data_IF_321026123890
#
_entry.id   IF_321026123890
#
_cell.length_a   1.000
_cell.length_b   1.000
_cell.length_c   1.000
_cell.angle_alpha   90.00
_cell.angle_beta   90.00
_cell.angle_gamma   90.00
#
_symmetry.space_group_name_H-M   'P 1'
#
loop_
_entity.id
_entity.type
_entity.pdbx_description
1 polymer ?
#
# COMPACT_ATOMS: atom_id res chain seq x y z
N UNK A 1 -21.42 6.64 0.55
CA UNK A 1 -20.54 6.70 -0.67
C UNK A 1 -19.10 6.22 0.41
N UNK A 2 -18.66 5.05 0.35
CA UNK A 2 -17.43 4.69 0.67
C UNK A 2 -16.30 5.05 -0.04
N UNK A 3 -15.44 6.00 1.05
CA UNK A 3 -14.28 6.54 0.41
C UNK A 3 -12.89 6.13 0.94
N UNK A 4 -12.12 5.93 0.58
CA UNK A 4 -10.50 6.17 0.97
C UNK A 4 -10.06 7.30 1.00
N UNK A 5 -9.62 7.54 2.33
CA UNK A 5 -8.66 8.96 2.92
C UNK A 5 -7.34 9.00 3.13
N UNK A 6 -6.72 9.21 2.04
CA UNK A 6 -5.43 9.31 2.15
C UNK A 6 -4.83 10.79 2.50
N UNK A 7 -4.30 11.00 3.93
CA UNK A 7 -3.59 12.42 3.75
C UNK A 7 -2.65 12.59 2.68
N UNK A 8 -1.86 13.99 2.93
CA UNK A 8 -0.81 14.63 1.46
C UNK A 8 0.50 13.39 1.98
N UNK A 9 1.11 13.15 3.60
CA UNK A 9 1.59 12.55 3.50
C UNK A 9 2.36 11.06 3.70
N UNK A 10 0.78 10.56 3.14
CA UNK A 10 0.63 9.37 2.92
C UNK A 10 0.67 8.90 0.77
N UNK A 11 0.14 10.48 0.77
CA UNK A 11 0.20 10.31 -0.66
C UNK A 11 1.97 10.49 -1.34
N UNK A 12 2.58 11.69 -0.62
CA UNK A 12 3.72 11.81 -1.01
C UNK A 12 4.47 10.60 -0.97
N UNK A 13 4.30 9.99 -0.11
CA UNK A 13 5.44 8.60 0.17
C UNK A 13 5.19 7.87 -1.53
N UNK A 14 3.63 7.91 -1.30
CA UNK A 14 3.14 6.93 -2.44
C UNK A 14 4.06 7.29 -4.11
N UNK A 15 3.93 8.48 -4.13
CA UNK A 15 4.21 9.51 -5.30
C UNK A 15 6.22 8.98 -5.61
N UNK A 16 6.64 9.36 -4.30
CA UNK A 16 8.41 9.37 -4.10
C UNK A 16 8.91 7.73 -4.09
N UNK A 17 7.60 7.14 -3.67
CA UNK A 17 8.08 5.76 -3.78
C UNK A 17 8.14 5.11 -5.52
N UNK A 18 6.90 5.66 -5.97
CA UNK A 18 6.94 5.26 -7.50
C UNK A 18 7.72 6.26 -8.78
N UNK A 19 8.23 6.80 -7.80
CA UNK A 19 9.37 7.70 -8.72
C UNK A 19 10.79 6.69 -8.56
N UNK A 20 11.42 6.66 -6.79
CA UNK A 20 12.04 6.14 -6.67
C UNK A 20 12.49 4.63 -7.54
N UNK A 21 11.41 3.59 -8.26
CA UNK A 21 11.13 2.13 -8.71
C UNK A 21 11.37 2.56 -10.05
N UNK A 22 11.19 3.53 -10.55
CA UNK A 22 11.36 3.82 -12.48
C UNK A 22 12.85 3.26 -12.54
N UNK A 23 12.58 1.73 -13.79
CA UNK A 23 11.56 2.23 -14.93
C UNK A 23 10.46 0.96 -13.98
N UNK A 24 10.14 0.38 -13.23
CA UNK A 24 9.61 -1.04 -12.65
C UNK A 24 8.18 -0.18 -12.14
N UNK A 25 7.38 -0.81 -12.04
CA UNK A 25 6.25 -0.60 -11.06
C UNK A 25 6.37 -0.89 -9.81
N UNK A 26 5.78 0.50 -8.99
CA UNK A 26 5.93 -0.02 -7.61
C UNK A 26 4.85 -0.15 -7.09
N UNK A 27 5.00 -1.09 -6.01
CA UNK A 27 3.71 -1.71 -5.22
C UNK A 27 3.88 -0.78 -3.53
N UNK A 28 2.90 -1.01 -3.07
CA UNK A 28 2.45 -0.66 -2.06
C UNK A 28 1.37 -1.32 -0.75
N UNK A 29 0.95 -1.82 -0.17
CA UNK A 29 -0.19 -2.18 0.69
C UNK A 29 -0.89 -0.97 1.76
N UNK A 30 -2.04 -0.39 1.57
CA UNK A 30 -2.82 0.74 2.11
C UNK A 30 -3.08 0.16 3.38
N UNK A 31 -2.80 0.37 4.43
CA UNK A 31 -3.26 -0.11 6.07
C UNK A 31 -3.74 1.23 6.77
N UNK A 32 -4.94 0.69 7.22
CA UNK A 32 -5.65 1.83 7.78
C UNK A 32 -7.09 1.27 8.72
N UNK A 33 -7.81 1.82 8.75
CA UNK A 33 -8.98 1.55 9.46
C UNK A 33 -10.37 2.39 9.15
N UNK A 34 -11.59 1.65 9.15
CA UNK A 34 -12.60 2.20 8.81
C UNK A 34 -12.89 3.22 9.90
N UNK A 35 -13.32 4.68 9.72
CA UNK A 35 -13.90 5.81 10.71
C UNK A 35 -15.60 6.26 9.91
N UNK A 36 -16.50 5.63 10.26
CA UNK A 36 -17.74 5.89 9.64
C UNK A 36 -17.92 5.22 8.46
N UNK A 37 -18.25 5.94 7.77
CA UNK A 37 -17.81 5.64 6.14
C UNK A 37 -16.93 5.20 5.44
N UNK A 38 -15.96 6.04 5.63
CA UNK A 38 -14.58 5.68 5.06
C UNK A 38 -13.63 4.97 5.61
N UNK A 39 -12.71 4.42 4.77
CA UNK A 39 -11.66 3.97 5.35
C UNK A 39 -10.53 4.68 5.30
N UNK A 40 -10.13 5.19 6.52
CA UNK A 40 -8.72 5.60 7.04
C UNK A 40 -7.63 5.29 6.36
N UNK A 41 -6.33 5.47 5.31
CA UNK A 41 -5.55 4.93 5.37
C UNK A 41 -4.22 5.68 6.75
N UNK A 42 -3.49 4.74 7.32
CA UNK A 42 -3.09 5.39 8.34
C UNK A 42 -1.25 5.01 8.30
N UNK A 43 -1.18 3.94 7.69
CA UNK A 43 0.55 2.97 7.14
C UNK A 43 0.15 2.78 5.96
N UNK A 44 1.49 2.82 4.89
CA UNK A 44 1.46 2.46 4.03
C UNK A 44 2.53 1.61 3.65
N UNK A 45 2.63 0.41 3.56
CA UNK A 45 3.65 -0.72 3.64
C UNK A 45 4.25 -0.58 2.03
N UNK A 46 5.16 -0.59 1.94
CA UNK A 46 5.99 -0.39 0.45
C UNK A 46 6.22 -1.69 0.14
N UNK A 47 5.63 -2.53 -0.81
CA UNK A 47 6.45 -3.43 -1.69
C UNK A 47 7.18 -3.23 -2.27
N UNK A 48 7.84 -4.68 -2.68
CA UNK A 48 8.89 -4.55 -4.49
C UNK A 48 7.94 -5.13 -5.31
N UNK A 49 7.94 -5.18 -6.32
CA UNK A 49 7.26 -5.73 -7.81
C UNK A 49 8.27 -6.90 -7.58
N UNK A 50 8.02 -8.20 -7.11
CA UNK A 50 9.00 -9.11 -7.96
C UNK A 50 8.93 -9.59 -9.25
N UNK A 51 8.04 -9.34 -9.90
CA UNK A 51 8.17 -9.64 -11.27
C UNK A 51 8.97 -8.93 -12.22
N UNK A 52 9.95 -7.53 -11.49
CA UNK A 52 10.59 -6.39 -12.70
C UNK A 52 9.86 -6.41 -13.43
N UNK A 53 8.52 -6.08 -13.60
CA UNK A 53 7.50 -6.16 -15.31
C UNK A 53 7.33 -4.66 -15.07
N UNK A 54 7.13 -4.23 -16.06
CA UNK A 54 6.67 -2.42 -16.41
C UNK A 54 5.40 -2.34 -15.90
N UNK A 55 4.51 -3.76 -16.32
CA UNK A 55 2.76 -3.59 -16.46
C UNK A 55 2.55 -4.36 -15.61
N UNK A 56 3.28 -5.86 -15.10
CA UNK A 56 2.36 -6.38 -13.96
C UNK A 56 3.48 -6.78 -12.78
N UNK A 57 2.39 -6.16 -12.01
CA UNK A 57 3.05 -6.31 -10.21
C UNK A 57 2.67 -7.81 -9.74
N UNK A 58 3.29 -8.14 -9.46
CA UNK A 58 3.23 -9.62 -8.25
C UNK A 58 4.16 -9.44 -6.94
N UNK A 59 2.73 -8.75 -5.77
CA UNK A 59 3.62 -9.01 -4.40
C UNK A 59 3.86 -10.26 -3.81
N UNK A 60 5.02 -10.26 -3.47
CA UNK A 60 5.22 -11.90 -2.75
C UNK A 60 4.44 -12.35 -1.75
N UNK A 61 4.26 -13.23 -1.66
CA UNK A 61 2.86 -14.60 -0.74
C UNK A 61 3.97 -13.77 0.75
N UNK A 62 5.23 -13.96 0.85
CA UNK A 62 6.11 -13.73 1.81
C UNK A 62 5.48 -11.95 2.93
N UNK A 63 5.91 -11.40 0.99
CA UNK A 63 5.35 -9.68 1.82
C UNK A 63 3.95 -8.98 2.16
N UNK A 64 3.07 -10.25 1.62
CA UNK A 64 1.58 -10.25 1.80
C UNK A 64 1.05 -10.64 2.88
N UNK A 65 1.71 -11.47 3.48
CA UNK A 65 1.80 -12.39 4.79
C UNK A 65 2.49 -11.10 6.12
N UNK A 66 3.50 -10.30 5.72
CA UNK A 66 3.85 -9.38 6.17
C UNK A 66 3.44 -8.16 6.44
N UNK A 67 2.86 -7.73 5.37
CA UNK A 67 1.53 -7.03 5.55
C UNK A 67 0.58 -7.40 6.49
N UNK A 68 -0.06 -8.08 6.17
CA UNK A 68 -0.97 -8.56 6.98
C UNK A 68 -0.18 -8.61 8.32
N UNK A 69 0.39 -9.42 8.81
CA UNK A 69 1.11 -9.42 10.33
C UNK A 69 1.25 -7.68 10.86
N UNK A 70 1.96 -7.30 9.74
CA UNK A 70 1.85 -5.87 10.50
C UNK A 70 0.75 -5.05 10.96
N UNK A 71 -0.34 -4.85 10.40
CA UNK A 71 -1.58 -4.79 9.92
C UNK A 71 -2.45 -5.47 11.38
N UNK A 72 -1.94 -6.29 11.90
CA UNK A 72 -2.22 -7.21 13.03
C UNK A 72 -1.80 -6.28 14.35
N UNK A 73 -0.78 -6.45 14.11
CA UNK A 73 0.24 -5.95 15.02
C UNK A 73 0.10 -4.38 15.68
N UNK A 74 -0.29 -3.36 14.56
CA UNK A 74 -0.70 -2.30 14.78
C UNK A 74 -2.44 -1.67 14.60
N UNK A 75 -2.69 -2.95 14.91
CA UNK A 75 -4.27 -2.94 14.95
C UNK A 75 -5.08 -2.60 14.03
N UNK A 76 -4.45 -2.38 12.70
CA UNK A 76 -4.80 -1.81 11.19
C UNK A 76 -5.57 -3.14 10.80
N UNK A 77 -6.11 -2.53 9.28
CA UNK A 77 -6.23 -3.26 8.07
C UNK A 77 -6.22 -3.08 7.30
N UNK A 78 -5.92 -4.39 6.43
CA UNK A 78 -5.64 -3.99 4.44
C UNK A 78 -6.79 -3.28 4.08
N UNK A 79 -6.45 -2.04 3.64
CA UNK A 79 -7.76 -1.32 3.19
C UNK A 79 -7.32 -1.36 1.95
N UNK A 80 -6.58 -1.45 1.51
CA UNK A 80 -6.59 -1.52 -0.14
C UNK A 80 -4.83 -1.92 -0.63
N UNK A 81 -4.20 -1.65 -1.96
CA UNK A 81 -3.20 -2.29 -2.84
C UNK A 81 -2.93 -0.88 -4.01
N UNK A 82 -1.81 -0.58 -4.00
CA UNK A 82 -1.46 0.46 -4.43
C UNK A 82 -0.26 -0.09 -5.59
N UNK A 83 -0.08 0.53 -7.06
CA UNK A 83 0.58 0.05 -7.97
C UNK A 83 0.39 1.21 -9.01
N UNK A 84 1.88 1.79 -9.65
CA UNK A 84 2.45 3.05 -10.45
C UNK A 84 2.29 2.55 -11.81
#
# INVERSE_FOLDING_TARGET
MECLVLTQKEKDKLVAHAREQQPSESCAMLLGKKVGDNWNVKEVFLTQNIDNSQTNFTISPEELLKGYQLAEKIQLELVGVFHS
#
